data_IF_617939160555
#
_entry.id   IF_617939160555
#
_cell.length_a   1.000
_cell.length_b   1.000
_cell.length_c   1.000
_cell.angle_alpha   90.00
_cell.angle_beta   90.00
_cell.angle_gamma   90.00
#
_symmetry.space_group_name_H-M   'P 1'
#
loop_
_entity.id
_entity.type
_entity.pdbx_description
1 polymer ?
#
# COMPACT_ATOMS: atom_id res chain seq x y z
N UNK A 1 -44.31 19.49 38.75
CA UNK A 1 -44.13 18.58 37.55
C UNK A 1 -43.00 19.25 36.41
N UNK A 2 -43.61 20.35 35.92
CA UNK A 2 -42.88 20.80 35.09
C UNK A 2 -41.39 21.49 35.27
N UNK A 3 -41.43 22.11 36.40
CA UNK A 3 -40.11 22.36 37.06
C UNK A 3 -38.87 21.00 37.16
N UNK A 4 -39.30 20.08 37.24
CA UNK A 4 -38.66 18.57 37.80
C UNK A 4 -37.93 18.18 36.24
N UNK A 5 -39.07 18.80 35.39
CA UNK A 5 -38.51 17.95 33.96
C UNK A 5 -37.58 19.03 33.25
N UNK A 6 -37.89 20.32 33.38
CA UNK A 6 -37.23 21.18 32.88
C UNK A 6 -35.78 20.98 33.29
N UNK A 7 -35.48 20.85 34.88
CA UNK A 7 -34.60 20.87 35.60
C UNK A 7 -33.62 19.55 34.98
N UNK A 8 -34.58 18.23 34.83
CA UNK A 8 -33.45 16.95 34.56
C UNK A 8 -33.11 17.23 33.40
N UNK A 9 -33.78 18.34 32.11
CA UNK A 9 -33.37 18.47 30.70
C UNK A 9 -32.25 18.82 30.75
N UNK A 10 -31.91 20.05 31.24
CA UNK A 10 -30.89 21.00 31.72
C UNK A 10 -29.75 20.36 32.05
N UNK A 11 -29.80 19.53 33.36
CA UNK A 11 -28.41 18.35 33.64
C UNK A 11 -28.60 17.48 32.60
N UNK A 12 -28.99 17.07 31.79
CA UNK A 12 -28.86 16.20 31.02
C UNK A 12 -28.32 16.72 29.55
N UNK A 13 -28.44 18.16 29.22
CA UNK A 13 -28.02 18.76 28.39
C UNK A 13 -26.58 19.50 29.18
N UNK A 14 -25.92 19.71 30.25
CA UNK A 14 -25.02 19.72 30.70
C UNK A 14 -23.99 18.84 30.49
N UNK A 15 -24.27 17.74 30.73
CA UNK A 15 -23.56 16.49 30.82
C UNK A 15 -23.14 16.05 29.05
N UNK A 16 -24.14 16.26 28.65
CA UNK A 16 -23.88 16.14 27.24
C UNK A 16 -23.07 16.95 26.85
N UNK A 17 -23.00 18.49 27.15
CA UNK A 17 -21.97 18.94 26.72
C UNK A 17 -20.52 19.00 26.87
N UNK A 18 -20.86 18.44 28.58
CA UNK A 18 -19.43 18.06 29.07
C UNK A 18 -18.77 16.93 28.37
N UNK A 19 -19.14 15.97 27.79
CA UNK A 19 -19.35 14.46 27.41
C UNK A 19 -18.80 14.86 25.80
N UNK A 20 -18.93 15.37 24.94
CA UNK A 20 -19.45 16.08 23.63
C UNK A 20 -18.12 15.52 23.34
N UNK A 21 -17.03 16.24 23.83
CA UNK A 21 -15.42 17.01 23.26
C UNK A 21 -14.71 16.02 23.58
N UNK A 22 -15.19 14.76 24.57
CA UNK A 22 -14.39 13.57 24.72
C UNK A 22 -14.84 12.68 23.71
N UNK A 23 -16.13 12.39 23.39
CA UNK A 23 -16.89 11.85 22.35
C UNK A 23 -16.20 11.98 20.62
N UNK A 24 -16.47 12.89 20.77
CA UNK A 24 -15.09 13.36 19.57
C UNK A 24 -14.15 13.23 19.22
N UNK A 25 -13.26 13.51 20.54
CA UNK A 25 -11.90 13.10 20.57
C UNK A 25 -11.79 11.56 20.44
N UNK A 26 -12.78 10.57 20.95
CA UNK A 26 -12.38 8.97 20.70
C UNK A 26 -12.65 8.85 19.33
N UNK A 27 -14.18 9.55 18.52
CA UNK A 27 -14.30 9.37 17.19
C UNK A 27 -13.31 9.65 16.62
N UNK A 28 -12.78 10.30 16.34
CA UNK A 28 -11.89 10.91 15.72
C UNK A 28 -10.05 10.00 15.99
N UNK A 29 -10.04 9.27 16.91
CA UNK A 29 -8.78 8.59 17.26
C UNK A 29 -9.69 7.10 16.56
N UNK A 30 -10.82 7.02 16.67
CA UNK A 30 -10.93 5.86 16.23
C UNK A 30 -10.87 5.65 14.48
N UNK A 31 -11.53 6.96 14.11
CA UNK A 31 -11.19 6.87 12.57
C UNK A 31 -9.69 7.18 11.77
N UNK A 32 -9.05 8.26 12.77
CA UNK A 32 -7.55 7.67 12.41
C UNK A 32 -7.02 6.81 12.53
N UNK A 33 -7.05 6.05 13.63
CA UNK A 33 -6.68 4.19 13.74
C UNK A 33 -6.70 3.98 12.31
N UNK A 34 -8.05 3.54 12.03
CA UNK A 34 -8.74 2.99 10.41
C UNK A 34 -7.95 3.26 9.69
N UNK A 35 -7.56 4.48 9.46
CA UNK A 35 -7.21 5.31 7.96
C UNK A 35 -5.96 5.49 7.61
N UNK A 36 -5.00 4.69 9.25
CA UNK A 36 -3.64 4.96 9.69
C UNK A 36 -2.99 3.25 8.55
N UNK A 37 -3.99 2.60 8.08
CA UNK A 37 -3.40 1.14 7.42
C UNK A 37 -3.51 1.87 6.55
N UNK A 38 -4.60 2.46 5.56
CA UNK A 38 -5.47 2.32 4.22
C UNK A 38 -4.11 3.29 3.69
N UNK A 39 -3.97 4.69 4.75
CA UNK A 39 -2.64 5.41 4.00
C UNK A 39 -1.40 4.90 4.11
N UNK A 40 -1.32 4.06 5.05
CA UNK A 40 0.48 2.69 4.63
C UNK A 40 0.37 2.29 3.42
N UNK A 41 -0.84 1.69 3.15
CA UNK A 41 -0.74 0.54 2.04
C UNK A 41 -0.60 1.86 1.23
N UNK A 42 -1.39 2.95 0.30
CA UNK A 42 -1.26 3.66 -0.60
C UNK A 42 0.26 3.95 -0.63
N UNK A 43 0.61 4.94 0.75
CA UNK A 43 2.30 5.22 0.39
C UNK A 43 3.25 4.15 0.22
N UNK A 44 3.08 3.34 0.44
CA UNK A 44 3.85 1.61 0.11
C UNK A 44 3.73 1.58 -1.35
N UNK A 45 2.19 1.71 -1.94
CA UNK A 45 2.01 1.51 -3.39
C UNK A 45 2.22 2.63 -4.10
N UNK A 46 2.39 3.97 -3.70
CA UNK A 46 2.63 4.73 -4.13
C UNK A 46 4.30 4.94 -4.79
N UNK A 47 4.86 4.25 -3.38
CA UNK A 47 6.50 4.95 -3.40
C UNK A 47 7.27 3.19 -4.55
N UNK A 48 6.15 2.38 -4.36
CA UNK A 48 6.90 1.56 -5.57
C UNK A 48 6.51 1.87 -7.14
N UNK A 49 5.23 2.47 -7.11
CA UNK A 49 4.76 2.89 -8.47
C UNK A 49 5.64 3.99 -8.88
N UNK A 50 6.16 4.91 -8.26
CA UNK A 50 7.36 5.79 -8.41
C UNK A 50 9.03 5.38 -8.27
N UNK A 51 9.15 4.14 -8.30
CA UNK A 51 10.19 3.57 -7.90
C UNK A 51 10.72 3.40 -9.50
N UNK A 52 11.59 3.87 -10.14
CA UNK A 52 12.47 3.71 -11.80
C UNK A 52 12.55 2.36 -11.83
N UNK A 53 13.10 1.15 -11.10
CA UNK A 53 13.61 0.34 -10.74
C UNK A 53 12.77 -1.04 -11.47
N UNK A 54 11.63 -0.37 -11.28
CA UNK A 54 10.60 -1.40 -11.82
C UNK A 54 9.55 -0.80 -12.59
N UNK A 55 9.39 -1.23 -14.01
CA UNK A 55 8.00 -0.37 -14.66
C UNK A 55 7.39 -1.78 -15.13
N UNK A 56 6.17 -1.39 -15.64
CA UNK A 56 5.03 -2.58 -15.67
C UNK A 56 6.13 -2.85 -17.07
N UNK A 57 5.36 -4.10 -17.64
CA UNK A 57 6.22 -4.91 -18.80
C UNK A 57 7.69 -5.44 -18.82
N UNK A 58 8.26 -5.13 -17.02
CA UNK A 58 9.87 -5.89 -16.57
C UNK A 58 9.62 -6.94 -16.92
N UNK A 59 10.41 -8.05 -17.30
CA UNK A 59 10.55 -8.99 -16.54
C UNK A 59 11.30 -9.36 -15.32
N UNK A 60 11.07 -9.94 -14.59
CA UNK A 60 11.10 -10.20 -13.01
C UNK A 60 11.35 -11.34 -12.85
N UNK A 61 12.30 -11.87 -11.58
CA UNK A 61 11.88 -12.78 -10.79
C UNK A 61 11.12 -12.82 -9.68
N UNK A 62 10.06 -13.96 -9.19
CA UNK A 62 9.42 -13.18 -7.91
C UNK A 62 9.41 -14.56 -7.72
N UNK A 63 9.86 -14.88 -6.23
CA UNK A 63 9.81 -15.99 -5.59
C UNK A 63 10.74 -17.48 -6.33
N UNK A 64 11.58 -16.99 -7.17
CA UNK A 64 12.14 -18.11 -7.71
C UNK A 64 11.82 -18.35 -9.04
N UNK A 65 10.49 -17.75 -9.03
CA UNK A 65 9.56 -18.01 -10.98
C UNK A 65 9.74 -16.57 -11.72
N UNK A 66 10.02 -16.68 -12.62
CA UNK A 66 9.86 -15.57 -13.82
C UNK A 66 8.43 -15.21 -13.86
N UNK A 67 8.76 -13.84 -14.14
CA UNK A 67 7.18 -13.09 -14.61
C UNK A 67 7.26 -11.89 -14.89
N UNK A 68 6.36 -11.35 -14.98
CA UNK A 68 6.49 -10.21 -15.83
C UNK A 68 4.87 -9.21 -14.89
N UNK A 69 6.06 -7.83 -14.73
CA UNK A 69 4.88 -7.10 -14.13
C UNK A 69 3.97 -6.41 -15.27
N UNK A 70 2.41 -6.87 -14.81
CA UNK A 70 1.64 -6.63 -15.99
C UNK A 70 1.06 -4.83 -15.47
N UNK A 71 0.79 -4.60 -14.43
CA UNK A 71 0.10 -3.79 -13.50
C UNK A 71 0.49 -3.65 -12.29
N UNK A 72 1.27 -1.90 -12.22
CA UNK A 72 1.74 -1.36 -10.77
C UNK A 72 0.08 -0.43 -10.73
N UNK A 73 -0.25 -0.98 -9.56
CA UNK A 73 -1.43 -0.11 -8.92
C UNK A 73 -1.07 0.53 -7.86
N UNK A 74 -2.27 1.45 -7.03
CA UNK A 74 -2.07 2.07 -5.63
C UNK A 74 -1.63 1.09 -4.55
N UNK A 75 -2.60 0.41 -4.87
CA UNK A 75 -2.83 -0.68 -3.65
C UNK A 75 -2.34 -2.69 -3.56
N UNK A 76 -2.13 -2.98 -4.58
CA UNK A 76 -1.57 -4.48 -5.62
C UNK A 76 -1.03 -3.89 -7.04
N UNK A 77 0.27 -5.13 -6.85
CA UNK A 77 0.53 -5.19 -8.59
C UNK A 77 0.35 -6.20 -8.98
N UNK A 78 -0.19 -6.52 -9.88
CA UNK A 78 -0.15 -8.16 -11.17
C UNK A 78 1.12 -8.38 -11.38
N UNK A 79 1.45 -9.82 -11.23
CA UNK A 79 2.34 -10.13 -11.77
C UNK A 79 1.67 -11.50 -12.72
N UNK A 80 2.54 -11.54 -13.83
CA UNK A 80 1.98 -12.45 -14.74
C UNK A 80 3.16 -13.81 -14.73
N UNK A 81 2.61 -14.88 -14.49
CA UNK A 81 3.38 -16.19 -14.36
C UNK A 81 2.60 -17.00 -15.33
N UNK A 82 3.60 -17.76 -15.82
CA UNK A 82 3.80 -18.67 -16.97
C UNK A 82 3.76 -19.84 -15.83
N UNK A 83 2.94 -21.10 -15.22
CA UNK A 83 3.18 -22.42 -14.54
C UNK A 83 2.29 -23.06 -15.17
N UNK A 84 2.24 -24.60 -14.27
CA UNK A 84 1.83 -25.59 -15.01
C UNK A 84 0.14 -25.49 -15.49
N UNK A 85 -0.60 -24.76 -14.95
CA UNK A 85 -1.64 -24.37 -15.27
C UNK A 85 -1.75 -23.14 -16.76
N UNK A 86 -0.82 -22.36 -17.33
CA UNK A 86 -0.34 -21.98 -18.18
C UNK A 86 -0.44 -20.42 -17.49
N UNK A 87 -1.08 -19.20 -18.14
CA UNK A 87 -0.70 -18.27 -17.70
C UNK A 87 -1.23 -17.57 -16.98
N UNK A 88 -1.34 -17.05 -15.67
CA UNK A 88 -2.02 -16.41 -14.49
C UNK A 88 -1.43 -15.26 -14.24
N UNK A 89 -2.11 -14.47 -13.46
CA UNK A 89 -1.97 -13.42 -13.28
C UNK A 89 -2.21 -13.38 -11.26
N UNK A 90 -0.66 -12.91 -10.81
CA UNK A 90 -0.96 -12.96 -9.48
C UNK A 90 -1.24 -11.46 -8.59
N UNK A 91 -2.07 -11.43 -8.02
CA UNK A 91 -2.20 -10.09 -7.03
C UNK A 91 -1.74 -9.95 -5.90
N UNK A 92 -0.62 -8.80 -6.02
CA UNK A 92 0.26 -9.03 -4.56
C UNK A 92 0.21 -7.60 -4.48
N UNK A 93 -0.24 -7.69 -2.87
CA UNK A 93 -0.45 -6.71 -2.00
C UNK A 93 1.11 -5.39 -2.41
N UNK A 94 1.04 -4.39 -2.40
CA UNK A 94 2.19 -3.55 -2.42
C UNK A 94 3.31 -3.56 -1.64
N UNK A 95 2.50 -3.74 -0.02
CA UNK A 95 3.06 -3.87 1.20
C UNK A 95 3.87 -5.06 1.35
N UNK A 96 3.85 -5.97 0.64
CA UNK A 96 3.91 -7.48 0.68
C UNK A 96 5.50 -7.48 -0.30
N UNK A 97 5.57 -6.38 -1.13
CA UNK A 97 6.46 -6.73 -2.33
C UNK A 97 7.74 -6.46 -1.76
N UNK A 98 8.15 -5.58 -0.79
CA UNK A 98 9.26 -4.60 -0.04
C UNK A 98 10.17 -6.71 0.88
N UNK A 99 9.25 -7.14 0.97
CA UNK A 99 9.46 -8.37 1.77
C UNK A 99 9.83 -9.60 0.59
N UNK A 100 9.22 -9.35 -0.44
CA UNK A 100 10.02 -10.70 -1.42
C UNK A 100 10.99 -10.19 -2.17
N UNK A 101 11.16 -11.25 -2.52
CA UNK A 101 12.99 -11.26 -2.92
C UNK A 101 12.58 -11.10 -4.62
N UNK A 102 12.39 -10.10 -4.61
CA UNK A 102 11.71 -9.12 -6.30
C UNK A 102 12.88 -9.09 -7.42
N UNK A 103 13.32 -10.11 -7.78
CA UNK A 103 14.90 -9.69 -8.61
C UNK A 103 14.42 -9.16 -10.12
N UNK A 104 15.14 -8.14 -10.61
CA UNK A 104 15.07 -7.64 -12.22
C UNK A 104 15.67 -8.05 -13.25
N UNK A 105 15.49 -8.84 -14.21
CA UNK A 105 16.09 -9.46 -15.21
C UNK A 105 16.55 -8.82 -15.94
N UNK A 106 17.63 -8.21 -15.94
CA UNK A 106 18.43 -7.31 -17.04
C UNK A 106 19.33 -8.00 -18.07
N UNK A 107 19.95 -7.81 -18.88
CA UNK A 107 20.61 -8.43 -20.01
C UNK A 107 21.65 -9.35 -19.58
N UNK A 108 21.62 -10.64 -19.31
CA UNK A 108 22.53 -11.70 -19.02
C UNK A 108 24.03 -11.53 -19.38
N UNK A 109 24.33 -10.90 -20.56
CA UNK A 109 25.82 -10.21 -21.01
C UNK A 109 26.11 -9.07 -20.15
N UNK A 110 25.36 -8.62 -19.09
CA UNK A 110 25.70 -7.72 -18.11
C UNK A 110 26.19 -7.45 -16.84
N UNK A 111 27.26 -7.62 -16.61
CA UNK A 111 27.38 -7.79 -15.12
C UNK A 111 27.14 -6.18 -14.15
N UNK A 112 27.32 -5.43 -14.75
CA UNK A 112 27.79 -3.90 -14.13
C UNK A 112 29.01 -3.85 -13.90
N UNK A 113 30.20 -5.00 -13.96
CA UNK A 113 31.42 -4.85 -13.28
C UNK A 113 32.19 -3.54 -13.82
N UNK A 114 32.01 -2.99 -14.80
CA UNK A 114 32.59 -1.70 -15.87
C UNK A 114 31.98 -0.65 -16.17
N UNK A 115 32.85 0.61 -16.10
CA UNK A 115 31.75 1.89 -16.03
C UNK A 115 31.22 1.78 -17.55
N UNK A 116 31.54 1.01 -18.94
CA UNK A 116 31.64 0.88 -19.85
C UNK A 116 29.78 -0.02 -19.51
N UNK A 117 29.73 -1.18 -18.90
CA UNK A 117 28.52 -1.95 -19.01
C UNK A 117 27.38 -0.82 -18.23
N UNK A 118 27.88 -0.31 -17.53
CA UNK A 118 27.08 0.49 -16.36
C UNK A 118 26.55 1.48 -17.35
N UNK A 119 27.67 2.29 -18.32
CA UNK A 119 27.13 3.15 -19.40
C UNK A 119 25.80 2.63 -20.53
N UNK A 120 25.91 1.66 -20.81
CA UNK A 120 25.20 0.76 -21.71
C UNK A 120 23.78 0.69 -21.02
N UNK A 121 23.50 0.26 -19.98
CA UNK A 121 22.31 0.09 -19.16
C UNK A 121 21.70 1.69 -19.18
N UNK A 122 22.27 2.49 -18.62
CA UNK A 122 21.57 3.50 -18.23
C UNK A 122 20.97 4.21 -20.38
N UNK A 123 21.39 3.85 -21.58
CA UNK A 123 21.29 4.09 -22.77
C UNK A 123 20.11 2.97 -22.93
#
# INVERSE_FOLDING_TARGET
MNTEIMSANAVGMEITNLLMPFISALLLLVITLWFKDFAVKIAKGMAFKMNKAFNEGDKVIFEGQESVIVKIGLTETVFGLYGDRGYTWRYVPNERIATLKLEKVINPDLHLDTDLEKAEKLQ
#
